data_IF_517034051949
#
_entry.id   IF_517034051949
#
_cell.length_a   1.000
_cell.length_b   1.000
_cell.length_c   1.000
_cell.angle_alpha   90.00
_cell.angle_beta   90.00
_cell.angle_gamma   90.00
#
_symmetry.space_group_name_H-M   'P 1'
#
loop_
_entity.id
_entity.type
_entity.pdbx_description
1 polymer ?
#
# COMPACT_ATOMS: atom_id res chain seq x y z
N UNK A 1 8.38 -9.21 -16.23
CA UNK A 1 6.97 -8.03 -15.72
C UNK A 1 7.72 -7.95 -14.59
N UNK A 2 7.19 -6.30 -14.70
CA UNK A 2 7.89 -4.92 -13.62
C UNK A 2 6.66 -5.03 -12.67
N UNK A 3 6.41 -5.17 -11.36
CA UNK A 3 5.09 -5.08 -11.14
C UNK A 3 4.86 -3.69 -10.64
N UNK A 4 5.89 -2.95 -10.32
CA UNK A 4 6.19 -1.19 -9.88
C UNK A 4 5.24 -0.57 -10.82
N UNK A 5 4.99 -0.48 -12.33
CA UNK A 5 4.87 -0.18 -13.25
C UNK A 5 3.09 0.42 -13.00
N UNK A 6 3.02 1.56 -13.01
CA UNK A 6 1.81 2.13 -12.85
C UNK A 6 1.26 1.95 -11.02
N UNK A 7 2.50 2.19 -10.26
CA UNK A 7 1.86 2.13 -8.73
C UNK A 7 2.30 3.27 -7.93
N UNK A 8 2.60 4.70 -9.10
CA UNK A 8 2.83 5.61 -8.43
C UNK A 8 2.91 7.23 -9.54
N UNK A 9 2.65 8.28 -9.01
CA UNK A 9 2.52 9.41 -10.25
C UNK A 9 3.66 10.07 -10.43
N UNK A 10 4.21 10.52 -11.54
CA UNK A 10 5.28 10.46 -12.24
C UNK A 10 5.72 12.15 -11.25
N UNK A 11 4.74 12.75 -11.80
CA UNK A 11 4.80 14.25 -11.51
C UNK A 11 3.21 14.86 -10.73
N UNK A 12 3.51 16.23 -10.38
CA UNK A 12 1.82 16.85 -10.00
C UNK A 12 0.88 17.01 -10.54
N UNK A 13 1.06 16.76 -12.06
CA UNK A 13 -0.24 16.87 -13.31
C UNK A 13 -0.62 15.15 -13.23
N UNK A 14 -0.26 14.23 -13.02
CA UNK A 14 -0.27 12.52 -13.60
C UNK A 14 -0.93 12.28 -12.61
N UNK A 15 -1.68 11.41 -12.87
CA UNK A 15 -2.40 10.77 -12.08
C UNK A 15 -1.31 9.16 -11.85
N UNK A 16 -1.48 8.49 -10.74
CA UNK A 16 -0.88 7.22 -10.97
C UNK A 16 -2.16 6.04 -11.49
N UNK A 17 -1.22 5.03 -12.02
CA UNK A 17 -2.11 4.15 -12.30
C UNK A 17 -3.12 3.16 -12.08
N UNK A 18 -3.04 2.91 -10.69
CA UNK A 18 -3.65 2.96 -9.26
C UNK A 18 -3.35 1.14 -9.24
N UNK A 19 -2.02 1.03 -10.05
CA UNK A 19 -2.02 -0.57 -9.87
C UNK A 19 -1.56 -1.51 -8.14
N UNK A 20 -1.21 -2.16 -8.16
CA UNK A 20 -1.18 -2.77 -6.76
C UNK A 20 0.40 -3.63 -7.09
N UNK A 21 1.59 -4.11 -6.81
CA UNK A 21 2.74 -4.79 -7.03
C UNK A 21 2.26 -6.02 -6.01
N UNK A 22 2.00 -6.62 -5.35
CA UNK A 22 1.54 -7.58 -4.60
C UNK A 22 1.26 -8.51 -5.45
N UNK A 23 1.32 -10.34 -4.88
CA UNK A 23 1.56 -11.26 -5.29
C UNK A 23 -0.23 -11.83 -5.78
N UNK A 24 -0.12 -12.27 -6.54
CA UNK A 24 -1.23 -12.75 -7.21
C UNK A 24 -1.25 -13.68 -8.51
N UNK A 25 -1.93 -14.74 -8.61
CA UNK A 25 -1.93 -16.01 -9.72
C UNK A 25 -2.76 -15.18 -10.89
N UNK A 26 -2.71 -15.27 -12.26
CA UNK A 26 -3.50 -14.66 -12.77
C UNK A 26 -5.20 -14.98 -12.82
N UNK A 27 -5.77 -14.11 -12.57
CA UNK A 27 -7.16 -14.41 -12.19
C UNK A 27 -7.59 -14.56 -10.74
N UNK A 28 -6.52 -14.23 -9.88
CA UNK A 28 -7.05 -15.03 -8.61
C UNK A 28 -7.30 -13.99 -7.90
N UNK A 29 -8.42 -14.44 -6.92
CA UNK A 29 -9.14 -13.75 -5.75
C UNK A 29 -7.88 -13.00 -4.97
N UNK A 30 -7.18 -13.81 -3.99
CA UNK A 30 -6.46 -13.55 -3.43
C UNK A 30 -5.15 -12.65 -3.74
N UNK A 31 -5.22 -11.27 -3.45
CA UNK A 31 -3.92 -10.20 -3.95
C UNK A 31 -3.59 -9.92 -2.74
N UNK A 32 -2.18 -10.55 -2.22
CA UNK A 32 -1.58 -10.27 -1.03
C UNK A 32 -0.55 -8.85 -1.46
N UNK A 33 -0.62 -8.10 -0.90
CA UNK A 33 -0.23 -6.48 -1.46
C UNK A 33 0.01 -5.54 -0.33
N UNK A 34 0.81 -4.92 -0.65
CA UNK A 34 1.22 -3.93 0.63
C UNK A 34 0.58 -2.47 0.62
N UNK A 35 0.23 -2.10 1.64
CA UNK A 35 -0.42 -0.54 1.79
C UNK A 35 0.72 0.11 2.14
N UNK A 36 0.39 1.68 1.59
CA UNK A 36 1.26 2.50 2.58
C UNK A 36 0.06 3.58 3.26
N UNK A 37 -0.78 3.69 2.74
CA UNK A 37 -2.41 4.53 3.63
C UNK A 37 -3.01 3.35 4.44
N UNK A 38 -3.41 4.08 5.21
CA UNK A 38 -4.40 3.13 6.43
C UNK A 38 -5.71 3.54 5.84
N UNK A 39 -6.07 4.83 5.04
CA UNK A 39 -7.33 4.64 4.45
C UNK A 39 -7.20 5.45 2.79
N UNK A 40 -6.47 4.86 1.98
CA UNK A 40 -6.25 5.24 0.82
C UNK A 40 -7.51 5.61 -0.03
N UNK A 41 -7.16 6.79 -0.60
CA UNK A 41 -7.87 7.84 -1.82
C UNK A 41 -7.21 7.44 -3.16
N UNK A 42 -6.04 7.88 -2.88
CA UNK A 42 -5.46 7.91 -4.25
C UNK A 42 -3.52 7.51 -4.56
N UNK A 43 -3.30 7.03 -4.73
CA UNK A 43 -3.27 5.59 -5.73
C UNK A 43 -4.46 4.21 -4.86
N UNK A 44 -5.55 4.48 -5.87
CA UNK A 44 -6.98 3.59 -5.10
C UNK A 44 -6.43 1.90 -4.70
N UNK A 45 -5.49 1.67 -4.92
CA UNK A 45 -5.14 0.02 -5.16
C UNK A 45 -4.39 0.43 -3.94
N UNK A 46 -3.73 1.17 -2.61
CA UNK A 46 -3.45 1.21 -1.54
C UNK A 46 -1.83 1.26 -1.05
N UNK A 47 -1.30 1.66 -2.42
CA UNK A 47 0.56 1.19 -2.59
C UNK A 47 0.50 2.42 -3.41
N UNK A 48 1.54 3.34 -2.66
CA UNK A 48 1.54 4.67 -4.02
C UNK A 48 3.18 4.54 -3.97
N UNK A 49 3.93 3.89 -5.00
CA UNK A 49 5.87 4.19 -5.35
C UNK A 49 6.56 5.35 -4.39
N UNK A 50 5.76 6.89 -4.72
CA UNK A 50 6.64 7.83 -4.21
C UNK A 50 6.31 7.52 -2.20
N UNK A 51 5.80 6.47 -1.45
CA UNK A 51 5.75 6.34 -0.21
C UNK A 51 6.88 5.35 0.46
N UNK A 52 7.36 5.88 2.00
CA UNK A 52 8.61 5.49 2.21
C UNK A 52 7.95 4.93 3.88
N UNK A 53 6.54 4.72 3.82
CA UNK A 53 6.38 4.06 4.99
C UNK A 53 4.97 2.65 4.31
N UNK A 54 5.25 1.64 4.91
CA UNK A 54 3.78 0.56 4.89
C UNK A 54 3.06 0.17 6.15
N UNK A 55 1.50 0.22 6.29
CA UNK A 55 0.91 0.16 7.29
C UNK A 55 0.98 -1.24 7.39
N UNK A 56 0.82 -2.29 6.33
CA UNK A 56 0.96 -3.61 6.23
C UNK A 56 0.92 -4.12 5.22
N UNK A 57 0.58 -5.56 5.09
CA UNK A 57 -0.50 -6.45 3.74
C UNK A 57 -1.47 -6.67 4.30
N UNK A 58 -2.38 -6.24 3.01
CA UNK A 58 -3.96 -6.93 3.02
C UNK A 58 -4.38 -7.95 1.91
N UNK A 59 -5.17 -8.70 1.93
CA UNK A 59 -5.99 -9.61 0.94
C UNK A 59 -6.80 -9.61 -0.51
N UNK A 60 -7.00 -8.50 -0.21
CA UNK A 60 -7.64 -8.48 -1.15
C UNK A 60 -7.91 -6.77 -1.85
N UNK A 61 -7.16 -6.14 -3.54
CA UNK A 61 -7.35 -5.03 -3.86
C UNK A 61 -8.08 -4.85 -5.35
N UNK A 62 -8.38 -3.67 -5.61
CA UNK A 62 -8.60 -3.07 -6.68
C UNK A 62 -7.62 -3.17 -7.96
N UNK A 63 -7.55 -3.16 -9.23
CA UNK A 63 -6.69 -3.16 -9.84
C UNK A 63 -7.02 -2.05 -10.99
N UNK A 64 -6.15 -0.52 -10.82
CA UNK A 64 -6.27 0.30 -11.81
C UNK A 64 -7.90 1.07 -12.04
N UNK A 65 -8.18 1.08 -10.76
CA UNK A 65 -9.46 1.74 -10.53
C UNK A 65 -9.76 3.12 -10.03
N UNK A 66 -10.03 4.02 -10.24
CA UNK A 66 -10.15 5.63 -9.43
C UNK A 66 -11.39 5.62 -8.25
N UNK A 67 -11.49 4.70 -7.57
CA UNK A 67 -12.11 4.87 -6.52
C UNK A 67 -11.77 3.26 -5.81
N UNK A 68 -11.07 3.50 -4.30
CA UNK A 68 -10.92 2.70 -3.51
C UNK A 68 -11.56 1.82 -2.67
N UNK A 69 -11.43 1.17 -2.75
CA UNK A 69 -12.26 -0.20 -1.87
C UNK A 69 -11.14 -1.35 -1.87
N UNK A 70 -12.07 -2.35 -1.21
CA UNK A 70 -11.13 -4.03 -0.45
C UNK A 70 -10.42 -3.50 0.83
N UNK A 71 -8.97 -3.77 0.69
CA UNK A 71 -8.12 -3.79 1.69
C UNK A 71 -8.14 -4.81 2.77
N UNK A 72 -8.90 -5.89 2.56
CA UNK A 72 -9.48 -6.65 3.70
C UNK A 72 -8.23 -7.84 4.52
N UNK A 73 -8.77 -7.96 5.41
CA UNK A 73 -7.70 -8.63 6.64
C UNK A 73 -6.06 -8.19 6.41
N UNK A 74 -6.51 -7.16 7.22
CA UNK A 74 -4.29 -6.51 7.54
C UNK A 74 -3.35 -7.08 8.09
N UNK A 75 -2.44 -7.47 7.60
CA UNK A 75 -1.52 -8.06 8.72
C UNK A 75 -0.23 -7.20 8.52
N UNK A 76 0.08 -7.40 9.59
CA UNK A 76 1.15 -6.39 9.84
C UNK A 76 2.48 -7.07 10.81
N UNK A 77 3.80 -7.40 10.62
CA UNK A 77 4.49 -8.09 11.18
C UNK A 77 4.81 -6.93 12.59
N UNK A 78 4.81 -7.25 13.54
CA UNK A 78 5.10 -6.14 14.56
C UNK A 78 6.34 -6.67 15.93
N UNK A 79 6.79 -6.12 16.11
CA UNK A 79 8.31 -6.16 17.09
C UNK A 79 7.66 -5.17 18.28
N UNK A 80 8.06 -5.65 19.60
CA UNK A 80 7.89 -4.86 20.66
C UNK A 80 6.65 -4.68 21.04
N UNK A 81 6.29 -3.26 21.33
CA UNK A 81 5.49 -3.37 22.26
C UNK A 81 4.11 -2.69 21.10
N UNK A 82 3.09 -3.43 21.79
CA UNK A 82 1.72 -3.21 20.20
C UNK A 82 1.51 -1.66 20.19
N UNK A 83 1.15 -1.31 19.45
CA UNK A 83 0.13 -0.09 19.22
C UNK A 83 -0.69 -0.84 17.88
N UNK A 84 -2.23 0.12 18.40
CA UNK A 84 -2.97 0.03 18.09
C UNK A 84 -4.17 0.57 16.92
N UNK A 85 -2.70 1.93 16.43
CA UNK A 85 -3.36 2.42 15.25
C UNK A 85 -1.95 3.01 14.45
N UNK A 86 -2.06 2.92 12.89
CA UNK A 86 -1.20 3.45 12.24
C UNK A 86 -0.09 4.38 12.51
N UNK A 87 -0.46 5.32 12.75
CA UNK A 87 0.53 6.92 13.48
C UNK A 87 -0.46 7.58 12.01
N UNK A 88 0.33 9.11 12.38
CA UNK A 88 -0.50 9.88 11.24
C UNK A 88 0.68 9.70 10.05
N UNK A 89 0.12 10.17 8.66
CA UNK A 89 1.16 9.88 7.66
C UNK A 89 2.50 11.00 7.61
N UNK A 90 2.16 12.10 8.02
CA UNK A 90 3.15 13.48 8.38
C UNK A 90 4.04 12.50 9.82
N UNK A 91 3.98 11.15 9.83
CA UNK A 91 5.23 11.07 11.17
C UNK A 91 5.17 11.13 12.48
N UNK A 92 4.44 12.49 12.82
CA UNK A 92 4.54 13.08 13.73
C UNK A 92 3.97 12.20 15.18
N UNK A 93 2.96 11.36 15.07
CA UNK A 93 1.90 10.37 15.63
C UNK A 93 2.92 9.33 15.17
N UNK A 94 3.40 8.49 16.65
CA UNK A 94 3.71 7.14 16.03
C UNK A 94 2.88 5.97 16.37
N UNK A 95 2.69 5.25 15.61
CA UNK A 95 1.54 3.91 15.22
C UNK A 95 2.63 2.78 15.17
N UNK A 96 1.56 1.61 14.36
CA UNK A 96 2.35 0.58 14.00
C UNK A 96 3.31 0.47 12.48
N UNK A 97 3.01 1.57 11.59
CA UNK A 97 3.35 1.48 10.45
C UNK A 97 4.89 1.67 10.30
N UNK A 98 5.24 0.60 9.10
CA UNK A 98 6.92 0.95 9.40
C UNK A 98 7.91 1.59 8.22
N UNK A 99 8.65 2.18 8.00
CA UNK A 99 9.32 2.56 7.31
C UNK A 99 9.55 1.30 6.32
N UNK A 100 10.53 1.43 5.35
CA UNK A 100 10.39 0.72 4.05
C UNK A 100 11.92 0.99 3.27
N UNK A 101 12.47 0.65 2.31
CA UNK A 101 13.26 1.47 0.54
C UNK A 101 13.05 0.94 -0.51
N UNK A 102 12.89 1.30 -1.27
CA UNK A 102 12.67 0.39 -2.66
C UNK A 102 13.89 -0.67 -2.78
N UNK A 103 15.07 0.13 -2.44
CA UNK A 103 16.43 -0.64 -2.71
C UNK A 103 16.65 -2.10 -2.22
N UNK A 104 15.64 -2.57 -0.84
CA UNK A 104 15.15 -3.82 -0.16
C UNK A 104 13.58 -4.08 -0.47
N UNK A 105 13.08 -4.13 -1.54
CA UNK A 105 12.02 -4.26 -1.54
C UNK A 105 11.63 -5.57 -2.48
#
# INVERSE_FOLDING_TARGET
VNVFIGTGSIDSLSLSGSNFPGACVPFGLVQLSPDTDDNPEDPCSGYDYADSTIVGFTHTHLNGTGVADLFDFLFMPYGGNIKWNAGSDDRTVKGYRSAFKHENE
#
